data_IF_822320229610
#
_entry.id   IF_822320229610
#
_cell.length_a   1.000
_cell.length_b   1.000
_cell.length_c   1.000
_cell.angle_alpha   90.00
_cell.angle_beta   90.00
_cell.angle_gamma   90.00
#
_symmetry.space_group_name_H-M   'P 1'
#
loop_
_entity.id
_entity.type
_entity.pdbx_description
1 polymer ?
#
# COMPACT_ATOMS: atom_id res chain seq x y z
N UNK A 1 -31.88 -26.59 -24.04
CA UNK A 1 -31.61 -26.43 -22.52
C UNK A 1 -30.11 -26.89 -22.28
N UNK A 2 -29.32 -25.42 -21.90
CA UNK A 2 -27.82 -25.91 -21.34
C UNK A 2 -27.68 -27.32 -20.76
N UNK A 3 -26.62 -28.14 -21.17
CA UNK A 3 -25.91 -29.60 -20.75
C UNK A 3 -25.40 -28.71 -19.13
N UNK A 4 -25.76 -30.01 -18.53
CA UNK A 4 -24.91 -29.89 -16.87
C UNK A 4 -23.53 -29.42 -17.07
N UNK A 5 -22.54 -29.88 -18.27
CA UNK A 5 -21.29 -30.03 -18.34
C UNK A 5 -21.32 -28.41 -18.80
N UNK A 6 -22.01 -27.55 -19.48
CA UNK A 6 -21.90 -25.91 -19.79
C UNK A 6 -22.28 -25.40 -19.17
N UNK A 7 -22.95 -25.90 -17.91
CA UNK A 7 -23.00 -24.94 -16.23
C UNK A 7 -21.60 -25.25 -15.88
N UNK A 8 -21.13 -26.59 -15.42
CA UNK A 8 -20.04 -26.83 -14.90
C UNK A 8 -18.66 -25.53 -15.31
N UNK A 9 -18.62 -25.83 -16.54
CA UNK A 9 -17.32 -25.07 -17.25
C UNK A 9 -17.54 -23.75 -16.72
N UNK A 10 -18.88 -23.07 -16.60
CA UNK A 10 -19.02 -21.56 -16.60
C UNK A 10 -18.63 -21.25 -15.02
N UNK A 11 -18.96 -22.03 -14.24
CA UNK A 11 -18.76 -21.84 -12.66
C UNK A 11 -17.09 -22.21 -11.90
N UNK A 12 -16.24 -22.49 -13.24
CA UNK A 12 -14.94 -22.62 -12.77
C UNK A 12 -13.79 -21.79 -13.25
N UNK A 13 -14.58 -21.04 -13.68
CA UNK A 13 -13.51 -19.53 -14.37
C UNK A 13 -13.43 -18.54 -13.56
N UNK A 14 -12.47 -18.29 -12.95
CA UNK A 14 -12.12 -17.08 -11.77
C UNK A 14 -13.01 -15.39 -12.25
N UNK A 15 -13.78 -15.38 -11.67
CA UNK A 15 -14.77 -14.06 -11.96
C UNK A 15 -13.92 -12.98 -12.03
N UNK A 16 -13.37 -12.41 -12.83
CA UNK A 16 -11.92 -11.42 -13.21
C UNK A 16 -12.02 -9.99 -12.01
N UNK A 17 -13.66 -10.09 -11.73
CA UNK A 17 -13.15 -8.84 -10.45
C UNK A 17 -12.63 -9.44 -9.07
N UNK A 18 -12.91 -11.01 -8.77
CA UNK A 18 -12.47 -11.70 -7.87
C UNK A 18 -10.64 -11.11 -7.88
N UNK A 19 -10.41 -11.70 -9.02
CA UNK A 19 -8.86 -11.05 -9.19
C UNK A 19 -8.39 -10.49 -9.03
N UNK A 20 -9.01 -9.02 -9.60
CA UNK A 20 -9.21 -7.92 -9.44
C UNK A 20 -8.91 -7.11 -7.58
N UNK A 21 -9.99 -7.85 -7.29
CA UNK A 21 -10.28 -7.57 -5.72
C UNK A 21 -9.06 -8.06 -4.78
N UNK A 22 -8.40 -9.06 -4.94
CA UNK A 22 -7.27 -9.66 -4.54
C UNK A 22 -5.92 -9.30 -5.14
N UNK A 23 -6.03 -8.75 -5.95
CA UNK A 23 -4.48 -7.64 -6.13
C UNK A 23 -4.37 -6.41 -5.60
N UNK A 24 -5.38 -6.17 -5.90
CA UNK A 24 -6.30 -4.74 -5.02
C UNK A 24 -5.82 -4.64 -3.70
N UNK A 25 -5.97 -5.84 -2.78
CA UNK A 25 -5.82 -5.98 -1.51
C UNK A 25 -4.22 -6.31 -1.07
N UNK A 26 -3.94 -7.14 -1.86
CA UNK A 26 -2.33 -8.00 -1.97
C UNK A 26 -1.18 -6.49 -2.53
N UNK A 27 -1.82 -5.14 -3.27
CA UNK A 27 -0.92 -4.08 -3.60
C UNK A 27 -0.95 -2.94 -2.43
N UNK A 28 -1.88 -2.83 -1.50
CA UNK A 28 -2.53 -2.22 -0.60
C UNK A 28 -1.61 -2.95 0.44
N UNK A 29 -1.89 -4.09 0.77
CA UNK A 29 -0.91 -4.83 2.24
C UNK A 29 0.43 -4.31 1.87
N UNK A 30 1.14 -4.71 0.67
CA UNK A 30 2.59 -4.08 0.39
C UNK A 30 2.44 -3.27 0.39
N UNK A 31 2.29 -2.03 -0.19
CA UNK A 31 2.49 -0.61 0.16
C UNK A 31 2.12 -0.12 1.76
N UNK A 32 1.22 -0.68 2.32
CA UNK A 32 1.24 -0.13 3.86
C UNK A 32 2.55 -0.97 4.60
N UNK A 33 3.44 -2.35 4.34
CA UNK A 33 4.24 -2.49 4.83
C UNK A 33 5.74 -2.08 4.84
N UNK A 34 5.87 -1.55 3.08
CA UNK A 34 6.63 -0.68 2.87
C UNK A 34 6.91 0.68 3.66
N UNK A 35 5.63 1.28 3.85
CA UNK A 35 5.59 2.73 4.03
C UNK A 35 5.40 2.62 5.76
N UNK A 36 5.26 1.73 6.88
CA UNK A 36 5.21 1.81 7.78
C UNK A 36 6.99 1.08 8.14
N UNK A 37 7.67 0.27 7.49
CA UNK A 37 8.73 -0.08 7.84
C UNK A 37 9.88 1.19 6.96
N UNK A 38 9.90 2.09 6.59
CA UNK A 38 10.37 3.29 6.34
C UNK A 38 10.07 4.06 7.30
N UNK A 39 8.49 4.40 7.39
CA UNK A 39 8.41 5.15 8.64
C UNK A 39 9.11 4.79 10.37
N UNK A 40 9.61 3.62 10.59
CA UNK A 40 9.95 3.15 11.68
C UNK A 40 11.41 3.27 11.40
N UNK A 41 11.81 2.68 10.02
CA UNK A 41 13.45 3.09 9.77
C UNK A 41 14.09 4.74 10.04
N UNK A 42 13.04 5.54 9.26
CA UNK A 42 13.52 7.13 9.03
C UNK A 42 14.06 7.54 10.08
N UNK A 43 13.61 7.59 11.35
CA UNK A 43 14.17 8.30 12.60
C UNK A 43 15.56 8.08 12.93
N UNK A 44 15.70 7.03 13.00
CA UNK A 44 16.95 5.85 13.21
C UNK A 44 18.07 6.86 12.04
N UNK A 45 17.73 6.44 10.89
CA UNK A 45 18.70 7.24 9.70
C UNK A 45 18.93 8.38 9.68
N UNK A 46 17.82 9.65 9.70
CA UNK A 46 17.63 10.64 10.00
C UNK A 46 19.16 11.14 11.23
N UNK A 47 19.00 10.46 12.56
CA UNK A 47 19.68 10.81 13.73
C UNK A 47 21.09 10.86 13.46
N UNK A 48 21.80 9.95 12.00
CA UNK A 48 22.81 9.61 11.92
C UNK A 48 23.02 10.13 10.74
N UNK A 49 22.42 11.23 9.74
CA UNK A 49 22.31 11.18 8.56
C UNK A 49 23.43 13.05 8.74
N UNK A 50 23.97 13.47 7.84
CA UNK A 50 24.64 14.51 7.56
C UNK A 50 23.21 16.04 6.95
N UNK A 51 23.89 16.89 7.78
CA UNK A 51 22.70 18.17 7.06
C UNK A 51 22.78 17.65 5.46
N UNK A 52 23.68 17.99 5.07
CA UNK A 52 23.45 17.63 3.36
C UNK A 52 22.89 16.49 2.78
N UNK A 53 23.06 15.68 3.54
CA UNK A 53 22.34 13.77 3.31
C UNK A 53 20.69 14.39 3.70
N UNK A 54 19.95 15.27 4.56
CA UNK A 54 18.56 15.41 4.87
C UNK A 54 18.16 16.57 4.03
N UNK A 55 18.95 17.71 3.29
CA UNK A 55 18.63 18.57 2.94
C UNK A 55 18.05 18.35 1.20
N UNK A 56 18.62 16.70 0.93
CA UNK A 56 18.24 16.55 -0.01
C UNK A 56 16.58 15.19 0.10
N UNK A 57 16.28 15.54 1.22
CA UNK A 57 15.12 14.72 1.86
C UNK A 57 13.12 16.11 1.82
N UNK A 58 12.32 15.36 1.84
CA UNK A 58 11.48 16.18 2.17
C UNK A 58 11.24 16.31 3.79
N UNK A 59 11.57 18.11 4.32
CA UNK A 59 11.25 18.30 5.82
C UNK A 59 12.51 18.98 5.97
N UNK A 60 13.27 19.28 4.86
CA UNK A 60 14.54 20.25 4.90
C UNK A 60 16.02 19.68 5.68
N UNK A 61 16.66 20.31 6.00
CA UNK A 61 18.14 19.91 6.26
C UNK A 61 17.95 19.34 8.36
N UNK A 62 16.75 19.35 8.72
CA UNK A 62 16.78 19.07 10.29
C UNK A 62 16.10 18.23 10.36
N UNK A 63 16.83 16.85 11.20
CA UNK A 63 16.80 15.40 11.08
C UNK A 63 15.37 15.13 12.21
N UNK A 64 14.97 16.52 12.85
CA UNK A 64 13.22 16.23 13.65
C UNK A 64 12.40 16.79 12.45
N UNK A 65 12.54 17.68 11.75
CA UNK A 65 11.56 18.26 10.24
C UNK A 65 11.43 17.61 9.53
N UNK A 66 12.41 16.66 8.76
CA UNK A 66 12.00 15.38 8.20
C UNK A 66 11.84 14.24 8.26
N UNK A 67 11.74 13.55 9.95
CA UNK A 67 11.17 12.84 10.58
C UNK A 67 9.50 13.26 10.53
N UNK A 68 9.15 14.28 11.15
CA UNK A 68 7.92 14.70 10.91
C UNK A 68 6.88 14.77 9.91
N UNK A 69 7.98 15.35 8.44
CA UNK A 69 7.30 15.18 7.27
C UNK A 69 7.28 13.52 6.83
N UNK A 70 8.04 12.81 6.90
CA UNK A 70 8.17 11.48 6.50
C UNK A 70 7.34 10.76 7.34
N UNK A 71 6.80 10.93 8.43
CA UNK A 71 5.67 10.18 9.52
C UNK A 71 4.33 10.81 8.74
N UNK A 72 3.89 11.96 8.48
CA UNK A 72 2.91 12.45 8.17
C UNK A 72 2.60 11.85 6.71
N UNK A 73 3.46 11.99 5.69
CA UNK A 73 3.45 11.32 4.89
C UNK A 73 3.10 9.74 4.27
N UNK A 74 3.54 9.20 5.64
CA UNK A 74 3.68 8.00 5.67
C UNK A 74 2.17 7.61 6.15
N UNK A 75 1.41 8.12 6.81
CA UNK A 75 0.24 8.56 7.52
C UNK A 75 -0.67 8.42 6.27
N UNK A 76 -0.35 9.44 5.58
CA UNK A 76 -1.56 9.81 4.06
C UNK A 76 -0.80 8.59 3.23
N UNK A 77 -0.13 7.76 3.09
CA UNK A 77 0.30 6.67 2.24
C UNK A 77 -0.57 5.14 3.00
N UNK A 78 -0.83 5.55 3.88
CA UNK A 78 -1.39 4.36 4.65
C UNK A 78 -3.00 4.47 4.35
N UNK A 79 -3.39 5.73 4.71
CA UNK A 79 -4.61 5.91 4.37
C UNK A 79 -5.11 5.33 3.06
N UNK A 80 -4.68 5.90 2.14
CA UNK A 80 -4.62 5.72 0.81
C UNK A 80 -4.62 4.14 0.25
N UNK A 81 -4.28 3.18 0.88
CA UNK A 81 -3.73 2.06 1.13
C UNK A 81 -4.97 0.91 1.84
N UNK A 82 -5.55 2.02 2.54
CA UNK A 82 -6.67 1.46 3.60
C UNK A 82 -8.06 1.73 2.66
N UNK A 83 -8.06 2.81 1.70
CA UNK A 83 -8.88 2.85 1.13
C UNK A 83 -9.10 2.08 0.20
N UNK A 84 -7.90 1.56 -0.75
CA UNK A 84 -7.45 0.84 -2.33
C UNK A 84 -7.87 -0.35 -1.41
N UNK A 85 -7.63 -1.00 -0.25
CA UNK A 85 -8.02 -2.54 0.46
C UNK A 85 -9.51 -2.16 0.53
N UNK A 86 -10.36 -1.54 0.64
CA UNK A 86 -11.81 -0.97 0.83
C UNK A 86 -12.10 -1.37 -0.25
N UNK A 87 -11.58 -0.72 -1.17
CA UNK A 87 -12.50 -0.90 -2.67
C UNK A 87 -12.15 -2.57 -2.94
N UNK A 88 -11.21 -2.90 -2.91
CA UNK A 88 -10.94 -4.38 -3.47
C UNK A 88 -11.56 -5.30 -2.43
N UNK A 89 -12.45 -4.67 -1.69
CA UNK A 89 -13.14 -6.09 -0.66
C UNK A 89 -14.56 -5.60 -1.09
N UNK A 90 -14.76 -4.35 -2.11
CA UNK A 90 -16.37 -3.97 -2.32
C UNK A 90 -16.55 -4.83 -4.11
N UNK A 91 -15.73 -4.90 -4.68
CA UNK A 91 -16.01 -5.83 -5.61
C UNK A 91 -16.16 -7.70 -5.54
N UNK A 92 -17.57 -7.72 -6.23
CA UNK A 92 -17.82 -9.19 -6.35
C UNK A 92 -16.88 -10.37 -6.26
N UNK A 93 -17.20 -11.63 -5.77
CA UNK A 93 -16.27 -12.46 -5.51
C UNK A 93 -17.20 -13.43 -6.39
#
# INVERSE_FOLDING_TARGET
>A
MPSLATALIRSTRPRPAAVVGWLLRALAVGVAVLVLGRAFWFPYWAAHATPAELSGTLGGPGAISATITHWLLALALCGAAGLLYAAGRLLPR
#
